data_IF_560612978165
#
_entry.id   IF_560612978165
#
_cell.length_a   1.000
_cell.length_b   1.000
_cell.length_c   1.000
_cell.angle_alpha   90.00
_cell.angle_beta   90.00
_cell.angle_gamma   90.00
#
_symmetry.space_group_name_H-M   'P 1'
#
loop_
_entity.id
_entity.type
_entity.pdbx_description
1 polymer ?
#
# COMPACT_ATOMS: atom_id res chain seq x y z
N UNK A 1 35.98 -17.19 -2.22
CA UNK A 1 36.39 -15.81 -3.41
C UNK A 1 35.59 -15.95 -4.02
N UNK A 2 34.51 -16.53 -4.74
CA UNK A 2 33.48 -16.10 -5.60
C UNK A 2 32.09 -15.46 -4.75
N UNK A 3 31.81 -16.58 -3.56
CA UNK A 3 30.64 -16.31 -2.44
C UNK A 3 30.68 -14.75 -1.35
N UNK A 4 31.87 -14.02 -1.69
CA UNK A 4 32.37 -13.03 -0.77
C UNK A 4 31.24 -11.95 -1.29
N UNK A 5 30.72 -11.80 -2.70
CA UNK A 5 29.74 -11.04 -2.77
C UNK A 5 28.35 -11.44 -2.68
N UNK A 6 27.81 -12.53 -1.45
CA UNK A 6 26.75 -12.68 -1.35
C UNK A 6 26.22 -11.94 -0.03
N UNK A 7 27.38 -11.73 0.66
CA UNK A 7 26.80 -10.79 1.83
C UNK A 7 26.47 -9.30 1.18
N UNK A 8 27.26 -9.03 0.43
CA UNK A 8 26.74 -7.58 0.07
C UNK A 8 25.74 -7.47 -0.46
N UNK A 9 25.33 -8.82 -1.58
CA UNK A 9 24.28 -8.49 -2.59
C UNK A 9 22.66 -9.07 -1.36
N UNK A 10 22.45 -9.27 -0.28
CA UNK A 10 22.11 -9.87 0.87
C UNK A 10 21.62 -8.63 1.36
N UNK A 11 22.57 -7.38 1.91
CA UNK A 11 22.34 -5.88 2.18
C UNK A 11 21.75 -5.20 1.19
N UNK A 12 22.64 -5.24 0.41
CA UNK A 12 21.73 -4.85 -0.23
C UNK A 12 19.51 -4.82 -0.99
N UNK A 13 19.75 -6.42 -1.21
CA UNK A 13 18.54 -6.79 -1.17
C UNK A 13 17.76 -6.63 -0.13
N UNK A 14 18.25 -6.91 0.95
CA UNK A 14 17.59 -6.47 2.49
C UNK A 14 16.79 -4.90 1.96
N UNK A 15 17.43 -3.53 2.31
CA UNK A 15 17.83 -2.66 2.10
C UNK A 15 16.40 -1.96 1.08
N UNK A 16 16.73 -2.76 0.04
CA UNK A 16 15.68 -2.72 -1.11
C UNK A 16 14.22 -3.07 -0.85
N UNK A 17 14.19 -4.56 -0.37
CA UNK A 17 12.90 -5.25 -0.01
C UNK A 17 11.93 -4.48 1.26
N UNK A 18 12.81 -4.13 2.12
CA UNK A 18 12.62 -3.22 3.47
C UNK A 18 11.14 -1.95 3.02
N UNK A 19 11.49 -0.96 2.21
CA UNK A 19 10.60 0.08 1.36
C UNK A 19 9.22 -0.46 1.27
N UNK A 20 9.44 -1.69 -0.01
CA UNK A 20 8.35 -2.69 -0.37
C UNK A 20 7.32 -3.17 0.90
N UNK A 21 8.08 -4.00 1.77
CA UNK A 21 7.38 -4.26 2.82
C UNK A 21 6.87 -3.49 3.75
N UNK A 22 7.37 -2.74 3.94
CA UNK A 22 7.06 -1.50 4.61
C UNK A 22 5.11 -0.22 4.06
N UNK A 23 5.43 0.01 2.93
CA UNK A 23 4.10 0.01 2.17
C UNK A 23 3.10 -0.41 1.91
N UNK A 24 2.98 -1.69 1.82
CA UNK A 24 2.20 -3.25 1.86
C UNK A 24 1.71 -2.88 3.38
N UNK A 25 2.36 -2.86 4.52
CA UNK A 25 1.82 -3.04 5.81
C UNK A 25 1.28 -1.45 6.08
N UNK A 26 1.62 -0.33 5.67
CA UNK A 26 1.25 0.84 5.59
C UNK A 26 -0.17 1.18 5.10
N UNK A 27 -0.20 0.62 3.82
CA UNK A 27 -1.14 0.56 3.09
C UNK A 27 -2.50 0.10 3.75
N UNK A 28 -2.15 -1.19 4.25
CA UNK A 28 -3.36 -2.01 5.09
C UNK A 28 -3.49 -1.33 6.35
N UNK A 29 -2.79 -0.76 6.94
CA UNK A 29 -3.02 0.07 8.31
C UNK A 29 -3.90 1.22 7.73
N UNK A 30 -3.68 1.68 7.26
CA UNK A 30 -4.50 3.08 6.56
C UNK A 30 -5.84 3.02 6.17
N UNK A 31 -5.80 1.60 5.25
CA UNK A 31 -7.13 1.60 4.32
C UNK A 31 -8.12 0.34 5.28
N UNK A 32 -7.61 -0.14 6.84
CA UNK A 32 -8.87 -0.96 7.39
C UNK A 32 -8.94 -1.92 7.14
N UNK A 33 -7.63 -2.03 6.66
CA UNK A 33 -7.03 -4.36 6.49
C UNK A 33 -6.89 -4.51 5.23
N UNK A 34 -7.15 -3.36 4.40
CA UNK A 34 -7.28 -3.82 3.19
C UNK A 34 -6.26 -2.93 1.42
N UNK A 35 -6.22 -3.12 0.95
CA UNK A 35 -5.36 -2.41 -0.15
C UNK A 35 -6.06 -1.11 -0.23
N UNK A 36 -4.66 0.08 -0.77
CA UNK A 36 -5.35 1.49 -0.68
C UNK A 36 -6.02 1.30 -2.07
N UNK A 37 -7.26 2.14 -2.49
CA UNK A 37 -7.68 2.01 -4.00
C UNK A 37 -6.93 3.31 -4.55
N UNK A 38 -6.61 2.74 -5.84
CA UNK A 38 -5.93 3.45 -6.78
C UNK A 38 -7.39 3.99 -8.00
N UNK A 39 -7.35 5.14 -7.57
CA UNK A 39 -8.05 5.55 -8.95
C UNK A 39 -7.03 6.61 -9.96
N UNK A 40 -6.61 6.02 -11.33
CA UNK A 40 -6.59 5.88 -12.56
C UNK A 40 -7.29 6.95 -13.36
N UNK A 41 -8.15 6.86 -13.36
CA UNK A 41 -9.55 7.26 -13.77
C UNK A 41 -10.28 7.72 -13.24
N UNK A 42 -10.86 8.89 -13.58
CA UNK A 42 -11.79 9.85 -13.41
C UNK A 42 -13.70 9.28 -12.66
N UNK A 43 -13.75 8.19 -13.26
CA UNK A 43 -15.01 7.62 -12.36
C UNK A 43 -14.35 6.55 -11.32
N UNK A 44 -13.40 6.14 -11.41
CA UNK A 44 -12.60 5.82 -10.16
C UNK A 44 -12.95 6.61 -8.77
N UNK A 45 -12.56 7.97 -8.88
CA UNK A 45 -12.52 8.60 -7.83
C UNK A 45 -13.76 8.84 -7.52
N UNK A 46 -14.71 9.34 -8.22
CA UNK A 46 -16.16 9.70 -8.48
C UNK A 46 -17.00 8.50 -7.38
N UNK A 47 -16.33 7.69 -7.53
CA UNK A 47 -16.66 5.76 -6.84
C UNK A 47 -15.80 6.03 -5.71
N UNK A 48 -15.18 6.56 -5.33
CA UNK A 48 -14.55 6.79 -4.28
C UNK A 48 -15.06 7.64 -3.60
N UNK A 49 -15.53 8.92 -3.66
CA UNK A 49 -15.99 9.86 -3.22
C UNK A 49 -17.31 9.93 -2.74
N UNK A 50 -18.07 8.50 -3.48
CA UNK A 50 -19.65 7.96 -3.39
C UNK A 50 -19.25 7.39 -2.07
N UNK A 51 -18.28 6.56 -1.92
CA UNK A 51 -17.78 5.63 -0.65
C UNK A 51 -17.77 6.24 0.34
N UNK A 52 -16.39 7.56 0.21
CA UNK A 52 -16.76 8.25 1.66
C UNK A 52 -17.89 9.32 2.34
N UNK A 53 -18.77 9.78 1.39
CA UNK A 53 -19.78 9.81 1.84
C UNK A 53 -20.81 8.87 2.10
N UNK A 54 -20.89 7.92 2.16
CA UNK A 54 -21.70 6.70 2.02
C UNK A 54 -21.40 6.19 3.43
N UNK A 55 -20.39 6.21 3.58
CA UNK A 55 -19.30 5.68 5.19
C UNK A 55 -20.15 6.63 6.53
N UNK A 56 -20.61 7.60 6.46
CA UNK A 56 -21.16 8.21 7.76
C UNK A 56 -19.82 8.61 8.20
N UNK A 57 -18.51 8.76 8.30
CA UNK A 57 -17.68 9.34 8.98
C UNK A 57 -16.44 9.13 8.32
N UNK A 58 -17.05 10.08 7.11
CA UNK A 58 -15.83 10.66 6.05
C UNK A 58 -14.96 9.75 6.27
N UNK A 59 -14.87 8.22 5.85
CA UNK A 59 -13.07 7.37 5.58
C UNK A 59 -13.93 6.59 4.23
N UNK A 60 -13.28 6.43 3.27
CA UNK A 60 -13.66 6.07 1.95
C UNK A 60 -13.32 4.70 2.48
N UNK A 61 -12.65 3.89 2.70
CA UNK A 61 -12.40 2.47 3.17
C UNK A 61 -13.07 2.04 4.01
N UNK A 62 -14.15 2.90 4.68
CA UNK A 62 -15.09 1.80 5.62
C UNK A 62 -16.69 1.80 4.33
N UNK A 63 -16.56 0.56 4.42
CA UNK A 63 -17.85 0.07 3.49
C UNK A 63 -18.63 0.01 4.61
N UNK A 64 -19.88 0.45 4.28
CA UNK A 64 -21.37 0.14 4.71
C UNK A 64 -22.00 -1.09 4.41
#
# INVERSE_FOLDING_TARGET
MWYEILPGMAIMGACLSVPGFATVFMHRVCHGGKEKRVARYPYEWILLERDRRVSGVNKHYVTK
#
